data_IF_532700133518
#
_entry.id   IF_532700133518
#
_cell.length_a   1.000
_cell.length_b   1.000
_cell.length_c   1.000
_cell.angle_alpha   90.00
_cell.angle_beta   90.00
_cell.angle_gamma   90.00
#
_symmetry.space_group_name_H-M   'P 1'
#
loop_
_entity.id
_entity.type
_entity.pdbx_description
1 polymer ?
#
# COMPACT_ATOMS: atom_id res chain seq x y z
N UNK A 1 -94.52 -20.29 -23.34
CA UNK A 1 -94.38 -19.80 -21.58
C UNK A 1 -93.37 -20.57 -20.94
N UNK A 2 -93.41 -21.81 -20.67
CA UNK A 2 -93.06 -22.92 -20.35
C UNK A 2 -91.36 -22.84 -20.10
N UNK A 3 -90.95 -22.95 -21.93
CA UNK A 3 -89.36 -22.67 -22.05
C UNK A 3 -89.06 -21.80 -21.84
N UNK A 4 -89.55 -20.50 -22.06
CA UNK A 4 -88.79 -19.23 -21.73
C UNK A 4 -88.35 -19.31 -20.24
N UNK A 5 -89.70 -20.08 -19.22
CA UNK A 5 -88.97 -19.99 -17.60
C UNK A 5 -88.00 -20.93 -18.01
N UNK A 6 -88.00 -21.84 -18.52
CA UNK A 6 -86.61 -22.88 -18.10
C UNK A 6 -85.55 -22.18 -18.35
N UNK A 7 -85.30 -21.29 -19.80
CA UNK A 7 -84.24 -20.92 -20.27
C UNK A 7 -83.90 -19.51 -19.37
N UNK A 8 -84.91 -18.66 -18.05
CA UNK A 8 -84.22 -18.05 -17.57
C UNK A 8 -83.90 -19.28 -15.96
N UNK A 9 -84.40 -20.07 -15.83
CA UNK A 9 -83.75 -20.43 -14.58
C UNK A 9 -82.39 -21.40 -14.88
N UNK A 10 -82.12 -21.61 -16.50
CA UNK A 10 -80.87 -21.71 -16.66
C UNK A 10 -79.72 -21.37 -16.29
N UNK A 11 -80.07 -19.75 -17.03
CA UNK A 11 -79.31 -18.76 -16.64
C UNK A 11 -79.22 -17.88 -15.17
N UNK A 12 -80.10 -18.36 -14.60
CA UNK A 12 -79.85 -18.40 -13.02
C UNK A 12 -78.69 -19.06 -12.41
N UNK A 13 -78.95 -20.47 -12.73
CA UNK A 13 -78.24 -21.23 -12.24
C UNK A 13 -76.47 -20.46 -12.49
N UNK A 14 -76.32 -20.51 -14.15
CA UNK A 14 -75.03 -20.01 -14.65
C UNK A 14 -74.37 -18.71 -13.66
N UNK A 15 -75.30 -18.10 -13.23
CA UNK A 15 -75.18 -16.71 -12.48
C UNK A 15 -74.95 -17.18 -11.17
N UNK A 16 -75.24 -17.80 -10.77
CA UNK A 16 -75.22 -18.53 -9.14
C UNK A 16 -73.57 -19.08 -9.49
N UNK A 17 -73.42 -20.05 -9.94
CA UNK A 17 -72.14 -20.38 -10.53
C UNK A 17 -71.04 -19.73 -10.94
N UNK A 18 -71.31 -18.21 -11.50
CA UNK A 18 -70.13 -16.77 -11.22
C UNK A 18 -70.14 -16.37 -10.45
N UNK A 19 -71.34 -15.97 -9.58
CA UNK A 19 -70.73 -15.61 -8.24
C UNK A 19 -70.25 -16.46 -7.12
N UNK A 20 -70.15 -17.96 -7.06
CA UNK A 20 -69.24 -18.42 -5.98
C UNK A 20 -67.89 -18.55 -6.94
N UNK A 21 -67.37 -18.83 -8.08
CA UNK A 21 -66.43 -18.43 -8.19
C UNK A 21 -65.91 -17.20 -8.10
N UNK A 22 -66.55 -15.89 -8.28
CA UNK A 22 -65.90 -14.64 -8.19
C UNK A 22 -65.58 -14.22 -6.42
N UNK A 23 -66.70 -15.16 -5.54
CA UNK A 23 -66.15 -15.30 -4.22
C UNK A 23 -64.51 -15.77 -4.20
N UNK A 24 -64.75 -17.01 -4.43
CA UNK A 24 -63.53 -17.69 -4.27
C UNK A 24 -62.13 -16.88 -4.89
N UNK A 25 -62.08 -16.32 -5.86
CA UNK A 25 -61.33 -16.13 -7.20
C UNK A 25 -60.71 -14.47 -5.74
N UNK A 26 -62.03 -13.88 -5.16
CA UNK A 26 -61.60 -11.99 -4.16
C UNK A 26 -60.46 -13.18 -2.74
N UNK A 27 -61.17 -14.32 -2.33
CA UNK A 27 -60.34 -14.66 -1.67
C UNK A 27 -58.97 -15.53 -1.46
N UNK A 28 -58.67 -15.73 -2.91
CA UNK A 28 -57.37 -16.09 -3.24
C UNK A 28 -56.81 -14.50 -3.74
N UNK A 29 -56.97 -13.17 -4.07
CA UNK A 29 -56.78 -12.11 -4.28
C UNK A 29 -56.73 -11.61 -2.43
N UNK A 30 -56.92 -11.43 -1.97
CA UNK A 30 -57.04 -11.26 -0.51
C UNK A 30 -55.98 -12.12 0.14
N UNK A 31 -55.57 -13.41 0.37
CA UNK A 31 -54.51 -14.01 0.62
C UNK A 31 -53.04 -13.52 -0.16
N UNK A 32 -53.10 -13.42 -1.56
CA UNK A 32 -52.10 -12.75 -2.04
C UNK A 32 -51.56 -11.19 -1.63
N UNK A 33 -52.83 -10.46 -1.31
CA UNK A 33 -52.48 -9.46 -1.22
C UNK A 33 -52.14 -9.26 0.56
N UNK A 34 -52.23 -10.45 1.11
CA UNK A 34 -51.59 -10.29 2.99
C UNK A 34 -49.92 -10.84 3.02
N UNK A 35 -49.84 -11.80 1.72
CA UNK A 35 -48.51 -11.78 1.59
C UNK A 35 -47.98 -10.96 0.98
N UNK A 36 -48.24 -10.15 0.08
CA UNK A 36 -47.35 -8.95 -0.36
C UNK A 36 -47.33 -7.72 0.55
N UNK A 37 -48.24 -7.54 1.45
CA UNK A 37 -47.51 -6.77 2.77
C UNK A 37 -46.87 -7.47 3.22
N UNK A 38 -46.31 -8.63 3.78
CA UNK A 38 -45.11 -9.28 4.47
C UNK A 38 -44.40 -9.06 3.80
N UNK A 39 -44.09 -9.49 1.89
CA UNK A 39 -43.09 -9.45 1.73
C UNK A 39 -42.42 -8.06 1.47
N UNK A 40 -43.38 -7.10 1.15
CA UNK A 40 -43.14 -5.28 1.44
C UNK A 40 -42.05 -4.88 2.44
N UNK A 41 -42.88 -5.56 4.13
CA UNK A 41 -42.01 -4.84 5.36
C UNK A 41 -40.87 -5.93 5.42
N UNK A 42 -40.48 -6.60 4.63
CA UNK A 42 -39.66 -7.42 4.80
C UNK A 42 -38.26 -6.48 3.69
N UNK A 43 -38.46 -6.32 2.89
CA UNK A 43 -38.04 -5.58 1.84
C UNK A 43 -37.57 -3.95 2.42
N UNK A 44 -38.58 -3.65 3.29
CA UNK A 44 -38.12 -2.09 3.51
C UNK A 44 -37.14 -2.62 5.09
N UNK A 45 -37.52 -3.54 6.13
CA UNK A 45 -35.93 -3.75 6.48
C UNK A 45 -34.80 -4.52 5.68
N UNK A 46 -34.60 -4.68 4.30
CA UNK A 46 -33.30 -5.17 3.70
C UNK A 46 -32.97 -3.66 3.18
N UNK A 47 -34.01 -3.24 3.10
CA UNK A 47 -33.26 -1.57 1.83
C UNK A 47 -32.43 -0.68 3.30
N UNK A 48 -33.36 -0.84 4.80
CA UNK A 48 -32.53 -0.01 5.72
C UNK A 48 -30.91 -0.26 5.90
N UNK A 49 -31.17 -1.67 6.31
CA UNK A 49 -29.91 -3.08 6.26
C UNK A 49 -28.57 -2.26 4.84
N UNK A 50 -29.31 -2.08 3.58
CA UNK A 50 -28.65 -1.42 2.36
C UNK A 50 -27.85 -0.41 3.02
N UNK A 51 -28.92 0.73 3.62
CA UNK A 51 -28.75 1.88 3.92
C UNK A 51 -27.61 2.36 5.00
N UNK A 52 -27.97 1.28 6.02
CA UNK A 52 -26.53 1.08 6.44
C UNK A 52 -25.36 0.76 6.31
N UNK A 53 -25.08 -0.22 5.73
CA UNK A 53 -24.01 -0.77 4.78
C UNK A 53 -23.28 0.66 3.92
N UNK A 54 -23.85 1.54 3.03
CA UNK A 54 -24.10 2.54 2.46
C UNK A 54 -22.87 3.82 3.33
N UNK A 55 -23.53 3.81 4.65
CA UNK A 55 -22.82 4.79 5.56
C UNK A 55 -21.81 4.09 5.96
N UNK A 56 -21.59 2.80 6.55
CA UNK A 56 -20.43 2.30 6.15
C UNK A 56 -19.29 2.26 5.58
N UNK A 57 -19.66 2.21 4.28
CA UNK A 57 -18.48 2.06 3.26
C UNK A 57 -18.35 3.61 2.66
N UNK A 58 -18.94 4.44 3.16
CA UNK A 58 -19.00 5.96 3.34
C UNK A 58 -17.62 6.44 3.96
N UNK A 59 -17.72 6.09 5.40
CA UNK A 59 -16.91 6.31 6.30
C UNK A 59 -15.88 5.99 6.28
N UNK A 60 -16.11 4.33 5.91
CA UNK A 60 -14.64 4.02 5.54
C UNK A 60 -13.42 4.22 4.14
N UNK A 61 -14.62 5.02 3.39
CA UNK A 61 -14.13 5.77 2.10
C UNK A 61 -13.18 7.07 2.50
N UNK A 62 -13.65 8.10 3.42
CA UNK A 62 -12.84 8.93 4.16
C UNK A 62 -11.91 8.75 4.94
N UNK A 63 -11.95 7.53 5.79
CA UNK A 63 -11.03 6.93 6.30
C UNK A 63 -9.64 6.89 5.12
N UNK A 64 -9.81 6.10 4.59
CA UNK A 64 -8.83 5.78 3.36
C UNK A 64 -8.67 6.83 2.79
N UNK A 65 -9.05 8.07 2.50
CA UNK A 65 -8.87 9.42 2.11
C UNK A 65 -7.88 9.91 3.10
N UNK A 66 -8.04 9.80 4.35
CA UNK A 66 -7.25 10.71 5.19
C UNK A 66 -5.86 9.84 5.43
N UNK A 67 -5.50 8.25 5.20
CA UNK A 67 -4.91 7.59 5.39
C UNK A 67 -3.39 7.97 4.21
N UNK A 68 -4.79 8.11 2.79
CA UNK A 68 -3.74 8.29 1.79
C UNK A 68 -3.26 9.53 1.55
N UNK A 69 -4.02 11.02 2.25
CA UNK A 69 -2.69 11.61 2.44
C UNK A 69 -1.97 11.96 3.31
N UNK A 70 -2.01 11.23 4.46
CA UNK A 70 -0.78 10.91 5.43
C UNK A 70 0.23 10.18 4.81
N UNK A 71 0.07 9.04 4.05
CA UNK A 71 1.14 8.22 3.62
C UNK A 71 1.92 9.17 2.32
N UNK A 72 0.50 9.82 1.54
CA UNK A 72 1.66 10.95 0.52
C UNK A 72 2.73 12.08 1.03
N UNK A 73 1.83 12.29 2.07
CA UNK A 73 2.78 13.39 3.14
C UNK A 73 4.92 12.59 3.62
N UNK A 74 3.84 11.56 4.54
CA UNK A 74 5.00 10.58 4.87
C UNK A 74 6.64 10.45 3.82
N UNK A 75 5.81 9.88 2.44
CA UNK A 75 6.70 9.72 1.45
C UNK A 75 7.28 10.90 0.56
N UNK A 76 7.03 12.33 1.31
CA UNK A 76 7.67 13.80 0.86
C UNK A 76 8.63 13.73 1.34
N UNK A 77 8.33 13.07 2.51
CA UNK A 77 9.73 13.61 3.67
C UNK A 77 10.46 12.51 3.56
N UNK A 78 10.30 11.08 2.98
CA UNK A 78 10.54 10.07 2.79
C UNK A 78 12.03 10.33 1.76
N UNK A 79 11.53 10.73 0.84
CA UNK A 79 11.84 11.66 -0.84
C UNK A 79 13.16 12.63 -0.14
N UNK A 80 12.99 13.40 0.52
CA UNK A 80 13.60 14.97 0.87
C UNK A 80 15.23 13.88 1.92
N UNK A 81 15.01 12.82 2.55
CA UNK A 81 15.66 12.50 3.21
C UNK A 81 16.60 11.22 2.36
N UNK A 82 15.95 10.70 1.68
CA UNK A 82 17.30 10.17 0.49
C UNK A 82 18.00 11.00 -0.32
N UNK A 83 17.18 12.16 -0.82
CA UNK A 83 18.09 13.50 -1.45
C UNK A 83 19.75 13.86 -0.94
N UNK A 84 18.45 13.94 0.71
CA UNK A 84 19.93 14.35 1.84
C UNK A 84 21.12 12.99 1.75
N UNK A 85 20.71 11.75 2.01
CA UNK A 85 21.54 10.76 1.76
C UNK A 85 22.44 10.84 0.72
N UNK A 86 21.63 10.92 -0.81
CA UNK A 86 22.29 11.05 -1.74
C UNK A 86 23.49 11.72 -2.10
N UNK A 87 23.45 13.20 -1.70
CA UNK A 87 24.22 14.10 -1.20
C UNK A 87 25.30 13.93 -0.43
N UNK A 88 25.36 13.28 0.67
CA UNK A 88 26.28 13.14 1.82
C UNK A 88 27.17 11.76 1.26
N UNK A 89 26.82 10.51 0.64
CA UNK A 89 27.62 9.51 -0.02
C UNK A 89 28.24 10.23 -1.00
N UNK A 90 27.82 11.01 -1.68
CA UNK A 90 28.73 11.52 -3.31
C UNK A 90 29.76 12.06 -2.36
N UNK A 91 29.60 12.99 -1.65
CA UNK A 91 30.53 14.06 -0.57
C UNK A 91 31.65 13.14 0.00
N UNK A 92 31.31 12.00 1.14
CA UNK A 92 32.45 10.79 1.62
C UNK A 92 32.76 9.89 0.32
N UNK A 93 32.43 9.94 -0.74
CA UNK A 93 32.80 9.64 -2.26
C UNK A 93 34.64 10.42 -2.63
N UNK A 94 34.30 11.85 -2.64
CA UNK A 94 34.78 12.89 -2.79
C UNK A 94 35.77 12.87 -1.64
N UNK A 95 35.50 13.43 -0.33
CA UNK A 95 36.70 13.02 0.81
C UNK A 95 37.43 12.13 0.51
N UNK A 96 36.61 10.66 0.35
CA UNK A 96 37.80 9.57 0.17
C UNK A 96 38.49 9.46 -0.59
N UNK A 97 38.75 9.95 -1.68
CA UNK A 97 39.37 10.46 -2.99
C UNK A 97 40.32 10.90 -2.22
N UNK A 98 40.14 12.14 -2.01
CA UNK A 98 41.08 13.36 -1.31
C UNK A 98 42.10 12.26 -0.61
N UNK A 99 41.75 12.13 0.44
CA UNK A 99 42.51 10.97 1.64
C UNK A 99 43.39 9.86 1.04
N UNK A 100 42.79 9.12 -0.08
CA UNK A 100 43.50 8.39 -1.21
C UNK A 100 44.38 9.01 -1.44
N UNK A 101 44.80 10.19 -2.43
CA UNK A 101 45.60 10.79 -2.85
C UNK A 101 46.30 11.52 -1.90
N UNK A 102 46.18 11.57 -0.82
CA UNK A 102 46.99 12.07 0.39
C UNK A 102 47.72 11.21 0.97
N UNK A 103 47.51 9.94 0.97
CA UNK A 103 48.30 8.46 1.69
C UNK A 103 49.05 8.23 0.28
N UNK A 104 48.97 8.51 -0.85
CA UNK A 104 50.03 8.65 -2.06
C UNK A 104 51.23 9.35 -2.26
N UNK A 105 50.91 10.38 -1.57
CA UNK A 105 51.78 11.55 -1.49
C UNK A 105 52.83 11.24 -0.61
N UNK A 106 52.02 10.75 0.95
CA UNK A 106 53.04 10.68 1.76
C UNK A 106 54.06 9.21 1.57
N UNK A 107 53.52 8.26 1.00
CA UNK A 107 53.88 7.03 0.76
C UNK A 107 55.66 7.71 -0.35
N UNK A 108 55.02 8.33 -0.96
CA UNK A 108 56.09 9.06 -2.05
C UNK A 108 57.35 9.61 -0.85
N UNK A 109 56.63 10.42 -0.13
CA UNK A 109 57.96 11.28 1.13
C UNK A 109 58.33 9.91 1.82
N UNK A 110 57.62 9.20 2.33
CA UNK A 110 58.52 7.91 3.05
C UNK A 110 59.40 7.24 1.97
N UNK A 111 59.57 6.94 0.52
CA UNK A 111 59.92 6.44 0.04
C UNK A 111 62.14 7.53 -0.29
N UNK A 112 61.69 8.96 -0.39
CA UNK A 112 62.46 9.86 -0.83
C UNK A 112 63.07 9.64 1.01
N UNK A 113 62.70 9.52 2.02
CA UNK A 113 63.23 9.61 3.33
C UNK A 113 64.64 8.25 3.50
N UNK A 114 63.60 7.20 2.47
CA UNK A 114 64.47 5.57 2.26
C UNK A 114 65.76 6.41 2.04
N UNK A 115 65.79 6.26 1.06
CA UNK A 115 66.73 6.82 -0.13
C UNK A 115 67.61 8.29 0.25
N UNK A 116 67.42 8.66 1.01
CA UNK A 116 68.04 9.84 2.11
C UNK A 116 68.91 9.19 3.33
N UNK A 117 68.27 8.33 3.85
CA UNK A 117 68.92 7.48 4.63
C UNK A 117 70.02 5.99 3.93
N UNK A 118 69.80 5.59 3.51
CA UNK A 118 70.68 5.05 2.24
C UNK A 118 72.06 6.02 2.05
N UNK A 119 71.77 7.25 1.50
CA UNK A 119 72.67 8.13 1.68
C UNK A 119 74.12 8.24 2.43
N UNK A 120 73.26 8.70 3.83
CA UNK A 120 73.78 8.95 5.14
C UNK A 120 74.32 7.82 5.76
N UNK A 121 74.13 7.26 5.62
CA UNK A 121 74.27 5.29 5.56
C UNK A 121 75.96 4.75 5.01
N UNK A 122 75.51 5.29 4.02
CA UNK A 122 76.39 5.23 2.61
C UNK A 122 77.78 6.00 3.55
N UNK A 123 77.84 7.50 3.48
CA UNK A 123 79.08 8.07 4.24
C UNK A 123 79.50 7.58 5.14
N UNK A 124 78.56 7.22 6.11
CA UNK A 124 79.00 6.74 7.73
C UNK A 124 79.68 5.77 7.55
N UNK A 125 79.94 4.66 6.22
CA UNK A 125 80.07 3.66 6.02
C UNK A 125 81.73 4.21 5.76
N UNK A 126 81.54 5.04 4.77
CA UNK A 126 82.89 5.74 3.36
C UNK A 126 83.84 6.69 5.16
N UNK A 127 83.33 7.00 5.97
CA UNK A 127 83.80 7.92 7.05
C UNK A 127 84.38 7.38 7.99
N UNK A 128 83.93 6.06 8.66
CA UNK A 128 84.53 4.62 9.39
C UNK A 128 85.83 4.07 8.77
N UNK A 129 85.60 3.68 7.44
CA UNK A 129 86.68 3.10 6.18
C UNK A 129 88.16 4.44 6.33
N UNK A 130 87.66 5.55 6.04
CA UNK A 130 88.76 6.90 5.91
C UNK A 130 89.26 6.50 7.20
N UNK A 131 88.65 7.12 8.55
CA UNK A 131 89.05 6.84 9.89
C UNK A 131 90.19 5.50 10.31
N UNK A 132 89.95 4.76 9.77
CA UNK A 132 90.29 3.39 9.61
C UNK A 132 92.30 3.45 9.16
N UNK A 133 91.81 3.64 8.30
CA UNK A 133 93.02 4.54 7.41
C UNK A 133 93.59 4.98 7.81
N UNK A 134 93.14 6.56 8.52
CA UNK A 134 94.11 7.23 9.09
C UNK A 134 94.71 6.31 10.78
N UNK A 135 93.95 6.07 11.49
CA UNK A 135 94.50 5.33 11.95
C UNK A 135 95.62 4.51 12.39
N UNK A 136 95.70 3.45 11.20
CA UNK A 136 96.41 2.38 10.62
C UNK A 136 98.04 3.36 10.21
N UNK A 137 97.50 4.49 9.65
CA UNK A 137 99.08 5.37 8.68
C UNK A 137 99.31 6.44 10.37
N UNK A 138 98.40 6.92 11.69
CA UNK A 138 98.93 6.95 12.69
C UNK A 138 99.82 6.64 13.21
N UNK A 139 99.44 5.24 13.39
CA UNK A 139 100.21 4.06 14.23
C UNK A 139 101.40 4.14 13.35
N UNK A 140 101.48 4.10 12.21
CA UNK A 140 102.73 3.72 11.28
C UNK A 140 103.76 4.79 11.71
N UNK A 141 103.12 5.96 12.15
CA UNK A 141 104.25 7.10 12.30
C UNK A 141 104.73 7.34 13.60
N UNK A 142 104.01 5.95 14.68
CA UNK A 142 104.76 6.23 16.05
C UNK A 142 104.68 7.16 16.85
N UNK A 143 105.81 7.88 17.99
CA UNK A 143 105.71 8.74 18.27
C UNK A 143 104.60 9.79 18.05
N UNK A 144 105.29 10.14 16.54
CA UNK A 144 104.88 11.28 16.34
C UNK A 144 103.29 11.67 15.73
N UNK A 145 102.69 10.22 15.46
CA UNK A 145 101.75 9.95 15.14
C UNK A 145 99.95 9.64 15.66
N UNK A 146 100.64 9.91 17.51
CA UNK A 146 99.97 9.91 18.71
C UNK A 146 98.78 10.49 18.94
N UNK A 147 98.49 12.01 18.61
CA UNK A 147 97.44 12.41 18.63
C UNK A 147 96.46 12.29 17.29
N UNK A 148 96.63 11.91 16.36
CA UNK A 148 96.30 11.77 14.76
C UNK A 148 95.34 10.57 15.21
N UNK A 149 95.97 9.78 16.29
CA UNK A 149 95.47 7.98 16.25
C UNK A 149 94.07 8.05 16.89
N UNK A 150 94.28 9.22 18.28
CA UNK A 150 93.38 9.75 18.91
C UNK A 150 91.69 10.14 18.22
N UNK A 151 92.29 10.85 17.29
CA UNK A 151 91.02 11.89 16.24
C UNK A 151 90.48 11.09 15.46
N UNK A 152 91.68 10.09 14.97
CA UNK A 152 90.98 9.25 14.13
C UNK A 152 90.16 7.67 14.55
N UNK A 153 90.42 7.44 15.81
CA UNK A 153 89.80 6.38 16.56
C UNK A 153 88.10 7.18 17.00
N UNK A 154 87.89 8.57 17.20
CA UNK A 154 86.75 9.11 17.44
C UNK A 154 85.66 9.47 16.05
N UNK A 155 86.76 9.74 15.43
CA UNK A 155 85.81 9.71 14.00
C UNK A 155 85.31 8.62 13.64
N UNK A 156 86.14 7.18 13.96
CA UNK A 156 85.30 5.86 13.72
C UNK A 156 84.28 5.56 14.50
N UNK A 157 84.44 6.16 15.81
CA UNK A 157 83.02 5.89 17.04
C UNK A 157 81.80 6.53 16.07
N UNK A 158 81.91 7.86 16.07
CA UNK A 158 81.36 8.78 15.05
C UNK A 158 80.70 8.48 14.21
N UNK A 159 81.25 7.51 13.27
CA UNK A 159 80.85 7.44 12.05
C UNK A 159 80.12 6.01 12.63
N UNK A 160 80.52 4.98 13.43
CA UNK A 160 79.82 3.54 13.74
C UNK A 160 78.51 3.85 14.40
N UNK A 161 78.68 5.25 15.61
CA UNK A 161 76.96 5.82 15.87
C UNK A 161 76.53 6.22 15.02
N UNK A 162 76.23 6.91 13.91
CA UNK A 162 75.95 7.67 12.96
C UNK A 162 74.94 6.20 12.05
N UNK A 163 75.54 5.33 12.33
CA UNK A 163 75.28 4.22 11.59
C UNK A 163 74.21 3.05 12.15
N UNK A 164 74.69 3.18 13.24
CA UNK A 164 73.21 2.82 14.21
C UNK A 164 72.30 3.31 14.61
N UNK A 165 72.76 4.80 14.16
CA UNK A 165 71.11 5.57 14.09
C UNK A 165 69.77 5.99 13.04
N UNK A 166 70.96 5.05 11.81
CA UNK A 166 70.52 5.27 10.53
C UNK A 166 69.58 4.39 10.78
N UNK A 167 70.48 2.99 10.94
CA UNK A 167 69.52 1.68 10.70
C UNK A 167 68.40 1.76 12.01
N UNK A 168 68.36 2.54 13.18
CA UNK A 168 67.34 2.90 13.93
C UNK A 168 66.34 3.58 12.85
N UNK A 169 66.66 4.32 12.54
CA UNK A 169 65.86 5.26 11.54
C UNK A 169 65.29 4.54 10.38
N UNK A 170 65.99 3.43 9.57
CA UNK A 170 65.46 2.86 8.99
C UNK A 170 63.87 2.15 9.44
N UNK A 171 64.74 0.91 10.36
CA UNK A 171 63.54 0.58 11.18
C UNK A 171 61.95 1.38 11.29
N UNK A 172 61.83 2.75 11.64
CA UNK A 172 60.66 3.31 11.94
C UNK A 172 60.06 3.58 10.30
N UNK A 173 61.32 4.10 9.63
CA UNK A 173 60.42 4.29 8.22
C UNK A 173 59.57 3.11 8.01
N UNK A 174 60.64 1.72 7.97
CA UNK A 174 59.87 0.84 7.40
C UNK A 174 58.00 0.46 8.00
N UNK A 175 58.07 0.80 9.49
CA UNK A 175 57.09 0.73 10.27
C UNK A 175 56.21 1.63 9.78
N UNK A 176 57.18 2.97 9.38
CA UNK A 176 55.68 3.84 8.43
C UNK A 176 55.14 3.59 7.67
N UNK A 177 55.73 2.70 6.50
CA UNK A 177 55.47 2.20 4.91
C UNK A 177 54.33 1.04 5.50
N UNK A 178 54.57 0.29 5.91
CA UNK A 178 53.50 -0.79 6.73
C UNK A 178 52.01 -0.21 7.51
N UNK A 179 52.42 0.74 8.07
CA UNK A 179 50.43 1.38 8.64
C UNK A 179 50.74 2.32 7.49
N UNK A 180 51.10 2.81 6.84
CA UNK A 180 50.68 3.68 5.29
C UNK A 180 49.94 2.56 4.22
N UNK A 181 50.84 1.44 4.18
CA UNK A 181 50.40 0.31 2.94
C UNK A 181 48.34 -0.11 3.96
N UNK A 182 48.32 -0.39 5.05
CA UNK A 182 47.37 -0.44 5.71
C UNK A 182 46.25 0.80 5.68
N UNK A 183 46.42 1.60 6.11
CA UNK A 183 45.79 3.08 5.58
C UNK A 183 45.16 3.03 4.22
N UNK A 184 45.99 2.59 3.35
CA UNK A 184 45.96 2.62 1.78
C UNK A 184 44.28 1.73 1.30
N UNK A 185 44.96 -0.04 1.77
CA UNK A 185 44.10 -0.52 2.12
C UNK A 185 42.44 -0.62 2.45
N UNK A 186 42.36 0.22 3.39
CA UNK A 186 41.65 0.51 4.22
C UNK A 186 40.26 1.82 3.61
N UNK A 187 40.93 2.42 3.04
CA UNK A 187 41.02 3.65 2.41
C UNK A 187 40.00 2.93 0.48
N UNK A 188 40.45 2.24 0.30
CA UNK A 188 39.97 1.56 -0.77
C UNK A 188 38.60 0.37 -0.30
N UNK A 189 38.80 0.11 0.48
CA UNK A 189 38.12 -0.95 0.70
C UNK A 189 36.63 0.34 1.47
N UNK A 190 36.85 1.27 1.72
CA UNK A 190 35.84 2.08 2.54
C UNK A 190 35.32 2.63 0.90
N UNK A 191 35.82 3.00 0.23
CA UNK A 191 35.79 3.61 -0.98
C UNK A 191 34.64 2.35 -2.09
N UNK A 192 34.98 1.37 -1.90
CA UNK A 192 34.15 0.21 -2.41
C UNK A 192 33.04 0.03 -1.64
N UNK A 193 32.93 0.14 -0.29
CA UNK A 193 31.93 0.33 0.22
C UNK A 193 30.40 1.32 0.21
N UNK A 194 31.46 2.73 0.10
CA UNK A 194 30.74 3.81 -0.65
C UNK A 194 29.33 3.73 -1.70
N UNK A 195 30.68 3.07 -2.48
CA UNK A 195 29.96 3.01 -4.38
C UNK A 195 28.56 1.77 -4.17
N UNK A 196 28.91 0.94 -2.96
CA UNK A 196 27.86 0.22 -2.96
C UNK A 196 26.58 0.68 -2.10
N UNK A 197 27.08 1.05 -1.62
CA UNK A 197 25.72 2.23 -0.60
C UNK A 197 25.24 3.63 -1.92
N UNK A 198 25.63 4.11 -2.84
CA UNK A 198 25.47 5.10 -3.43
C UNK A 198 24.52 3.86 -4.21
N UNK A 199 24.87 2.70 -4.86
CA UNK A 199 23.58 2.13 -5.44
C UNK A 199 22.63 1.83 -4.96
N UNK A 200 22.56 1.45 -3.58
CA UNK A 200 21.28 0.88 -2.26
C UNK A 200 20.39 2.62 -2.31
N UNK A 201 21.11 3.53 -2.14
CA UNK A 201 20.11 4.84 -2.38
C UNK A 201 19.46 5.09 -3.66
N UNK A 202 20.09 4.74 -4.57
CA UNK A 202 19.46 4.79 -6.01
C UNK A 202 18.22 3.95 -6.01
N UNK A 203 18.61 2.54 -5.66
CA UNK A 203 17.52 1.60 -5.42
C UNK A 203 16.13 2.07 -4.51
N UNK A 204 16.48 2.56 -3.40
CA UNK A 204 15.99 3.23 -2.42
C UNK A 204 15.12 4.40 -2.77
N UNK A 205 15.64 5.45 -3.58
CA UNK A 205 14.63 6.41 -4.24
C UNK A 205 14.13 5.92 -5.38
N UNK A 206 14.36 5.41 -6.93
CA UNK A 206 13.62 4.62 -7.42
C UNK A 206 11.41 3.40 -6.52
N UNK A 207 12.32 3.09 -5.70
CA UNK A 207 11.06 2.49 -4.56
C UNK A 207 10.30 3.53 -4.20
N UNK A 208 10.46 4.49 -3.90
CA UNK A 208 9.67 5.83 -3.13
C UNK A 208 9.12 6.54 -4.65
N UNK A 209 9.67 6.69 -5.78
CA UNK A 209 8.93 6.97 -6.94
C UNK A 209 7.57 5.83 -7.54
N UNK A 210 8.01 4.37 -7.04
CA UNK A 210 6.95 3.63 -7.28
C UNK A 210 5.45 3.84 -5.94
N UNK A 211 5.87 4.05 -4.74
CA UNK A 211 5.72 3.67 -3.93
C UNK A 211 4.63 5.42 -4.00
N UNK A 212 4.93 6.28 -4.72
CA UNK A 212 3.85 7.83 -4.71
C UNK A 212 3.37 7.67 -5.96
N UNK A 213 3.86 6.76 -6.97
CA UNK A 213 2.46 6.48 -8.12
C UNK A 213 1.72 5.33 -7.67
N UNK A 214 1.59 4.88 -6.82
CA UNK A 214 1.07 3.37 -5.85
C UNK A 214 -0.30 4.44 -5.20
N UNK A 215 -0.03 5.09 -4.33
CA UNK A 215 -0.24 6.78 -3.30
C UNK A 215 -1.34 7.04 -4.49
N UNK A 216 -1.08 7.76 -5.97
CA UNK A 216 -1.63 8.24 -6.63
C UNK A 216 -3.12 7.59 -7.03
N UNK A 217 -2.89 6.21 -7.31
CA UNK A 217 -3.80 5.46 -8.17
C UNK A 217 -4.73 5.32 -6.84
N UNK A 218 -4.26 4.82 -5.82
CA UNK A 218 -5.33 4.59 -4.59
C UNK A 218 -6.07 6.11 -4.22
N UNK A 219 -5.44 6.82 -3.98
CA UNK A 219 -6.58 8.53 -4.17
C UNK A 219 -7.36 8.17 -5.56
N UNK A 220 -7.24 8.28 -6.58
CA UNK A 220 -8.12 7.67 -7.48
C UNK A 220 -9.34 6.85 -7.42
N UNK A 221 -8.89 5.91 -6.63
CA UNK A 221 -10.25 4.54 -6.48
C UNK A 221 -10.85 4.97 -5.56
N UNK A 222 -9.98 5.89 -4.64
CA UNK A 222 -10.81 6.19 -3.42
C UNK A 222 -12.48 7.29 -3.73
N UNK A 223 -11.46 7.95 -4.91
CA UNK A 223 -12.41 9.22 -5.50
C UNK A 223 -13.51 8.37 -6.20
N UNK A 224 -13.37 7.11 -6.82
CA UNK A 224 -13.80 6.20 -7.72
C UNK A 224 -15.45 5.98 -6.86
N UNK A 225 -14.81 5.59 -5.49
CA UNK A 225 -15.44 4.90 -4.28
C UNK A 225 -16.65 5.73 -3.76
N UNK A 226 -16.24 6.91 -3.66
CA UNK A 226 -17.10 7.76 -3.16
C UNK A 226 -18.31 7.90 -4.00
N UNK A 227 -18.13 8.34 -5.49
CA UNK A 227 -18.39 7.96 -6.85
C UNK A 227 -20.03 7.07 -6.57
N UNK A 228 -19.55 5.84 -6.44
CA UNK A 228 -20.54 4.27 -6.78
C UNK A 228 -21.00 4.63 -5.39
N UNK A 229 -20.74 5.08 -4.11
CA UNK A 229 -21.35 5.27 -2.85
C UNK A 229 -22.28 6.48 -2.88
N UNK A 230 -22.23 7.15 -3.67
CA UNK A 230 -23.67 7.94 -3.96
C UNK A 230 -24.34 7.71 -5.05
N UNK A 231 -23.99 6.99 -6.03
CA UNK A 231 -24.69 6.05 -6.74
C UNK A 231 -25.93 5.01 -5.89
N UNK A 232 -25.11 4.55 -5.42
CA UNK A 232 -25.72 3.48 -4.04
C UNK A 232 -27.18 3.75 -3.51
N UNK A 233 -26.91 4.91 -2.82
CA UNK A 233 -27.42 6.07 -2.28
C UNK A 233 -28.66 6.32 -2.84
N UNK A 234 -28.67 7.07 -3.87
CA UNK A 234 -30.03 7.53 -4.96
C UNK A 234 -30.56 6.07 -5.22
N UNK A 235 -29.90 4.98 -5.25
CA UNK A 235 -30.65 3.78 -6.17
C UNK A 235 -31.33 3.38 -4.96
N UNK A 236 -31.20 3.16 -3.64
CA UNK A 236 -31.38 2.94 -2.37
C UNK A 236 -32.69 3.74 -2.01
N UNK A 237 -32.88 4.94 -2.43
CA UNK A 237 -33.65 5.96 -2.03
C UNK A 237 -34.86 5.78 -3.09
N UNK A 238 -34.52 5.58 -4.00
CA UNK A 238 -35.47 5.20 -5.39
C UNK A 238 -36.55 3.51 -5.36
N UNK A 239 -35.76 2.44 -4.68
CA UNK A 239 -36.05 1.39 -4.25
C UNK A 239 -37.38 1.68 -2.77
N UNK A 240 -36.91 2.63 -1.79
CA UNK A 240 -37.73 2.76 -0.79
C UNK A 240 -38.97 3.79 -1.59
N UNK A 241 -39.50 5.12 -2.03
CA UNK A 241 -39.65 5.04 -3.18
C UNK A 241 -40.85 4.43 -4.09
N UNK A 242 -40.49 2.86 -4.07
CA UNK A 242 -41.09 1.88 -5.39
C UNK A 242 -41.90 1.00 -4.15
N UNK A 243 -41.10 0.98 -3.08
CA UNK A 243 -41.68 -0.06 -2.13
C UNK A 243 -43.32 0.75 -1.45
N UNK A 244 -42.83 1.46 -1.41
CA UNK A 244 -43.96 3.06 -1.11
C UNK A 244 -45.55 2.70 -1.79
N UNK A 245 -44.67 2.93 -2.73
CA UNK A 245 -46.01 2.85 -4.58
C UNK A 245 -46.44 1.40 -4.27
N UNK A 246 -45.69 0.04 -3.78
CA UNK A 246 -46.21 -1.09 -4.06
C UNK A 246 -47.04 -1.11 -3.30
N UNK A 247 -46.77 -0.63 -1.66
CA UNK A 247 -47.69 -0.95 -0.38
C UNK A 247 -49.34 -0.11 -1.08
N UNK A 248 -48.92 0.90 -1.40
CA UNK A 248 -50.23 1.82 -1.57
C UNK A 248 -51.20 0.78 -2.67
N UNK A 249 -50.65 0.30 -3.91
CA UNK A 249 -51.11 -0.47 -4.33
C UNK A 249 -51.87 -1.59 -3.78
N UNK A 250 -51.19 -2.67 -2.88
CA UNK A 250 -51.85 -3.72 -2.13
C UNK A 250 -52.80 -3.56 -1.32
N UNK A 251 -52.51 -1.85 -0.54
CA UNK A 251 -53.65 -1.59 0.00
C UNK A 251 -54.79 -1.51 -0.96
N UNK A 252 -54.80 -0.59 -2.06
CA UNK A 252 -56.02 -0.52 -2.65
C UNK A 252 -56.41 -1.56 -3.43
N UNK A 253 -55.74 -2.98 -3.98
CA UNK A 253 -56.44 -3.65 -4.71
C UNK A 253 -57.13 -4.94 -3.16
N UNK A 254 -57.00 -4.69 -1.99
CA UNK A 254 -57.45 -5.16 -0.59
C UNK A 254 -59.03 -4.51 -0.57
N UNK A 255 -58.54 -3.51 -0.45
CA UNK A 255 -59.90 -2.60 -0.20
C UNK A 255 -60.61 -2.83 -1.65
N UNK A 256 -60.52 -2.86 -2.96
CA UNK A 256 -61.27 -3.44 -3.87
C UNK A 256 -61.53 -5.07 -3.94
N UNK A 257 -61.27 -5.67 -3.76
CA UNK A 257 -61.91 -7.12 -3.41
C UNK A 257 -62.50 -7.25 -2.36
N UNK A 258 -62.09 -6.76 -1.36
CA UNK A 258 -63.46 -6.32 -0.16
C UNK A 258 -65.10 -5.98 -0.75
N UNK A 259 -64.99 -4.79 -1.32
CA UNK A 259 -66.03 -4.47 -2.17
C UNK A 259 -66.95 -5.75 -3.51
N UNK A 260 -65.68 -6.23 -3.95
CA UNK A 260 -66.26 -7.18 -4.71
C UNK A 260 -66.87 -8.40 -4.35
N UNK A 261 -66.27 -8.78 -2.74
CA UNK A 261 -66.74 -9.83 -1.92
C UNK A 261 -68.29 -9.28 -1.63
N UNK A 262 -68.13 -8.22 -1.19
CA UNK A 262 -69.45 -7.72 -0.69
C UNK A 262 -70.93 -7.78 -1.79
N UNK A 263 -70.24 -7.10 -3.01
CA UNK A 263 -71.30 -7.28 -4.18
C UNK A 263 -71.74 -8.58 -4.36
N UNK A 264 -70.88 -9.30 -4.61
CA UNK A 264 -71.13 -10.89 -4.81
C UNK A 264 -71.91 -11.33 -3.66
N UNK A 265 -71.57 -11.03 -2.46
CA UNK A 265 -72.53 -11.44 -1.38
C UNK A 265 -73.92 -11.20 -2.14
N UNK A 266 -74.39 -9.90 -2.36
CA UNK A 266 -75.31 -8.76 -2.62
C UNK A 266 -76.34 -9.59 -3.74
N UNK A 267 -75.27 -9.82 -4.79
CA UNK A 267 -76.04 -10.52 -5.89
C UNK A 267 -76.55 -12.05 -5.58
N UNK A 268 -75.73 -12.53 -4.85
CA UNK A 268 -76.10 -14.36 -4.01
C UNK A 268 -77.88 -14.03 -3.65
N UNK A 269 -77.90 -13.09 -2.84
CA UNK A 269 -79.49 -12.46 -2.37
C UNK A 269 -80.40 -12.27 -3.49
N UNK A 270 -79.69 -11.19 -4.59
CA UNK A 270 -80.89 -11.13 -6.02
C UNK A 270 -81.34 -12.06 -6.40
N UNK A 271 -80.04 -13.14 -6.33
CA UNK A 271 -80.26 -14.63 -7.26
C UNK A 271 -81.35 -15.40 -6.66
N UNK A 272 -80.95 -15.40 -5.47
CA UNK A 272 -82.35 -16.74 -4.16
C UNK A 272 -83.73 -15.40 -4.31
N UNK A 273 -83.76 -14.72 -4.32
CA UNK A 273 -84.84 -13.76 -4.47
C UNK A 273 -85.36 -14.46 -6.02
N UNK A 274 -85.37 -13.89 -7.13
CA UNK A 274 -85.26 -14.44 -8.66
C UNK A 274 -85.84 -16.00 -8.52
N UNK A 275 -84.78 -17.13 -8.04
CA UNK A 275 -85.37 -17.95 -7.98
C UNK A 275 -86.82 -18.27 -7.40
N UNK A 276 -86.66 -17.83 -6.06
CA UNK A 276 -88.77 -17.71 -5.66
C UNK A 276 -89.44 -17.09 -6.11
N UNK A 277 -89.25 -16.40 -7.22
CA UNK A 277 -90.05 -15.66 -8.26
C UNK A 277 -90.31 -16.73 -9.63
N UNK A 278 -89.18 -17.54 -9.79
CA UNK A 278 -89.65 -18.29 -11.21
C UNK A 278 -90.50 -19.45 -10.15
N UNK A 279 -89.69 -19.94 -9.22
CA UNK A 279 -90.78 -20.97 -8.81
C UNK A 279 -92.15 -20.98 -8.57
N UNK A 280 -92.31 -19.54 -8.42
CA UNK A 280 -93.92 -18.63 -8.51
C UNK A 280 -94.75 -18.84 -9.54
N UNK A 281 -94.06 -18.02 -10.71
CA UNK A 281 -94.41 -18.09 -12.13
C UNK A 281 -94.50 -19.65 -12.73
N UNK A 282 -93.57 -20.71 -12.35
CA UNK A 282 -93.75 -22.18 -13.00
C UNK A 282 -94.79 -22.79 -12.38
N UNK A 283 -95.10 -22.80 -10.82
CA UNK A 283 -96.52 -22.55 -10.20
C UNK A 283 -97.54 -22.22 -10.76
N UNK A 284 -97.85 -20.81 -11.42
CA UNK A 284 -98.63 -20.35 -12.20
C UNK A 284 -99.12 -20.96 -13.62
N UNK A 285 -97.58 -21.07 -14.11
CA UNK A 285 -97.77 -21.50 -15.50
C UNK A 285 -98.44 -23.07 -15.72
N UNK A 286 -97.88 -23.40 -14.91
CA UNK A 286 -98.78 -25.29 -14.34
C UNK A 286 -100.53 -25.48 -14.23
N UNK A 287 -100.69 -24.31 -13.44
CA UNK A 287 -101.92 -24.58 -13.18
C UNK A 287 -102.65 -23.83 -14.47
N UNK A 288 -102.24 -22.97 -15.09
CA UNK A 288 -103.22 -22.35 -16.36
C UNK A 288 -102.77 -23.28 -17.62
N UNK A 289 -101.96 -24.15 -17.20
CA UNK A 289 -102.47 -25.14 -18.22
C UNK A 289 -102.78 -26.82 -18.11
N UNK A 290 -103.46 -26.46 -16.76
CA UNK A 290 -104.45 -27.54 -16.65
C UNK A 290 -105.78 -27.14 -16.44
N UNK A 291 -106.72 -26.25 -16.82
CA UNK A 291 -107.50 -25.61 -16.82
C UNK A 291 -107.66 -25.85 -18.98
#
# INVERSE_FOLDING_TARGET
>A
MVNNISDVTNKIIDLDTAIVNNVDAMNEVNNGTCESANAIQNQLLKTKQIQNNIDEVKDASITIQNDVNKAASDINNGQELITLLKRVTHHCEDDGKLVADELNRFKEYTNKMNSIIDLITNVATQTSLLSLNASIEAARAGEAGKGFAVVATEISDLANQTTSATDDITSLINNISNELQIMIDTIDKLLEGNKAQIKHVEETSLSFTKITSNINTIQEKSKDLINVVKSLEISNTAIIESIQTVSSITEEVAAHSNETLNSSEQNKDVVSNIKSIIEDLNESANNLNNI
#
